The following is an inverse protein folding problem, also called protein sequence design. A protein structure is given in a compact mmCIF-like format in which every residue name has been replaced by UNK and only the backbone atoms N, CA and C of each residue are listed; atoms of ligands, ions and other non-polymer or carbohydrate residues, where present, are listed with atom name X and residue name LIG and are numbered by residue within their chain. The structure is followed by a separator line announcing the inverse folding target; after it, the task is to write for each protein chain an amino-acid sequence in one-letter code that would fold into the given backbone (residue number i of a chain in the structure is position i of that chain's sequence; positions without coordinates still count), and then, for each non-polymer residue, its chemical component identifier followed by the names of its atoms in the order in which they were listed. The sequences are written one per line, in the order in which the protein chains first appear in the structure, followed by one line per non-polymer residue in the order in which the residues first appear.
data_IF_137428403805
#
_entry.id   IF_137428403805
#
_cell.length_a   1.000
_cell.length_b   1.000
_cell.length_c   1.000
_cell.angle_alpha   90.00
_cell.angle_beta   90.00
_cell.angle_gamma   90.00
#
_symmetry.space_group_name_H-M   'P 1'
#
loop_
_entity.id
_entity.type
_entity.pdbx_description
1 polymer ?
#
# COMPACT_ATOMS: atom_id res chain seq x y z
N UNK A 1 20.10 18.08 16.89
CA UNK A 1 20.79 16.95 16.70
C UNK A 1 19.53 16.14 16.23
N UNK A 2 20.48 15.18 14.91
CA UNK A 2 19.35 14.29 14.60
C UNK A 2 19.04 13.30 15.11
N UNK A 3 17.96 12.80 15.86
CA UNK A 3 17.63 11.46 16.42
C UNK A 3 17.83 10.37 15.64
N UNK A 4 18.80 9.45 15.88
CA UNK A 4 18.85 8.16 15.98
C UNK A 4 17.33 6.97 15.56
N UNK A 5 17.41 6.87 14.11
CA UNK A 5 16.15 5.59 14.47
C UNK A 5 16.65 4.43 14.82
N UNK A 6 15.74 3.71 15.89
CA UNK A 6 16.39 2.55 16.49
C UNK A 6 15.66 1.36 15.76
N UNK A 7 14.04 1.67 15.11
CA UNK A 7 13.85 0.50 14.37
C UNK A 7 12.50 1.40 12.99
N UNK A 8 12.51 0.48 12.20
CA UNK A 8 11.96 0.63 10.80
C UNK A 8 10.89 -0.05 10.99
N UNK A 9 9.29 -0.31 11.13
CA UNK A 9 8.13 -0.71 10.67
C UNK A 9 7.58 -0.63 10.05
N UNK A 10 7.07 -1.51 8.98
CA UNK A 10 5.93 -1.44 7.74
C UNK A 10 5.01 -2.30 8.23
N UNK A 11 3.62 -1.41 7.80
CA UNK A 11 2.65 -1.75 8.33
C UNK A 11 1.84 -1.54 6.77
N UNK A 12 0.47 -2.14 6.25
CA UNK A 12 -0.62 -1.69 5.83
C UNK A 12 -1.38 -1.84 5.98
N UNK A 13 -2.26 -1.00 5.90
CA UNK A 13 -3.29 -0.78 7.09
C UNK A 13 -4.78 -0.25 6.50
N UNK A 14 -5.81 -0.58 6.61
CA UNK A 14 -7.21 0.22 5.84
C UNK A 14 -7.01 1.54 6.52
N UNK A 15 -7.37 3.00 5.27
CA UNK A 15 -7.26 4.03 5.55
C UNK A 15 -8.31 4.32 6.05
N UNK A 16 -8.25 5.32 7.56
CA UNK A 16 -9.25 5.69 8.60
C UNK A 16 -9.92 4.93 9.68
N UNK A 17 -9.18 3.42 9.39
CA UNK A 17 -9.33 2.52 10.56
C UNK A 17 -8.05 1.50 11.06
N UNK A 18 -7.71 2.52 11.23
CA UNK A 18 -6.46 2.09 11.99
C UNK A 18 -7.22 1.72 13.65
N UNK A 19 -6.55 0.94 14.53
CA UNK A 19 -6.83 0.51 15.48
C UNK A 19 -5.51 -0.58 16.49
N UNK A 20 -5.58 -0.61 17.52
CA UNK A 20 -5.23 -0.67 18.13
C UNK A 20 -4.75 -2.84 17.97
N UNK A 21 -5.97 -2.93 17.46
CA UNK A 21 -5.86 -4.59 17.49
C UNK A 21 -4.96 -4.98 16.11
N UNK A 22 -4.45 -6.25 16.54
CA UNK A 22 -3.63 -7.00 15.63
C UNK A 22 -3.60 -6.62 13.59
N UNK A 23 -2.75 -5.98 13.21
CA UNK A 23 -1.12 -6.02 13.44
C UNK A 23 -0.57 -4.94 13.80
N UNK A 24 -1.10 -3.75 14.38
CA UNK A 24 -0.52 -2.49 15.17
C UNK A 24 -0.14 -2.23 16.35
N UNK A 25 -1.28 -3.61 16.80
CA UNK A 25 -0.72 -2.98 18.32
C UNK A 25 0.67 -4.19 18.47
N UNK A 26 1.06 -5.31 18.16
CA UNK A 26 2.09 -5.96 18.71
C UNK A 26 2.93 -5.16 18.07
N UNK A 27 3.17 -4.84 16.42
CA UNK A 27 4.23 -4.02 15.92
C UNK A 27 4.99 -3.29 16.43
N UNK A 28 3.85 -2.41 16.95
CA UNK A 28 4.31 -0.89 17.53
C UNK A 28 4.30 -1.11 18.95
N UNK A 29 3.78 -2.62 19.60
CA UNK A 29 3.85 -2.32 21.19
C UNK A 29 5.52 -3.25 21.53
N UNK A 30 6.16 -3.70 20.70
CA UNK A 30 7.51 -4.13 20.80
C UNK A 30 8.34 -2.96 21.06
N UNK A 31 8.21 -1.80 20.82
CA UNK A 31 9.01 -0.79 20.66
C UNK A 31 8.69 0.38 21.67
N UNK A 32 7.67 -0.05 22.35
CA UNK A 32 7.10 0.94 23.66
C UNK A 32 6.39 2.53 22.46
N UNK A 33 6.11 2.31 21.38
CA UNK A 33 5.77 3.56 21.15
C UNK A 33 3.85 3.57 21.27
N UNK A 34 3.42 4.94 21.26
CA UNK A 34 2.52 5.06 21.84
C UNK A 34 1.06 4.94 20.69
N UNK A 35 0.44 3.27 20.66
CA UNK A 35 -0.23 2.81 19.92
C UNK A 35 -1.93 4.07 19.36
N UNK A 36 -2.16 4.35 20.31
CA UNK A 36 -3.17 5.42 20.22
C UNK A 36 -3.06 6.35 19.49
N UNK A 37 -1.89 7.38 19.68
CA UNK A 37 -1.34 8.19 19.20
C UNK A 37 -1.23 8.34 17.32
N UNK A 38 -0.27 6.85 17.34
CA UNK A 38 -0.37 6.64 15.91
C UNK A 38 -2.03 6.42 15.14
N UNK A 39 -2.60 5.48 15.64
CA UNK A 39 -4.15 5.85 15.17
C UNK A 39 -4.49 6.65 14.74
N UNK A 40 -4.51 7.80 15.24
CA UNK A 40 -5.27 8.86 15.57
C UNK A 40 -4.93 9.57 14.42
N UNK A 41 -3.66 9.78 14.62
CA UNK A 41 -2.70 10.57 13.63
C UNK A 41 -2.74 9.70 11.63
N UNK A 42 -2.63 8.19 12.07
CA UNK A 42 -2.70 7.35 10.47
C UNK A 42 -3.99 7.91 10.20
N UNK A 43 -5.43 7.72 10.97
CA UNK A 43 -6.86 7.96 10.66
C UNK A 43 -6.91 9.40 9.84
N UNK A 44 -6.70 10.24 10.50
CA UNK A 44 -6.65 11.67 10.41
C UNK A 44 -6.17 12.09 8.99
N UNK A 45 -5.11 11.44 8.57
CA UNK A 45 -3.78 11.54 7.22
C UNK A 45 -4.95 10.70 6.10
N UNK A 46 -4.79 9.57 6.67
CA UNK A 46 -5.87 8.84 5.50
C UNK A 46 -7.23 9.01 5.13
N UNK A 47 -7.72 9.77 5.88
CA UNK A 47 -9.62 10.25 5.87
C UNK A 47 -9.69 10.33 4.74
N UNK A 48 -9.32 11.27 3.78
CA UNK A 48 -9.47 10.93 2.65
C UNK A 48 -9.23 9.69 0.98
N UNK A 49 -8.73 8.83 2.02
CA UNK A 49 -8.28 7.69 0.74
C UNK A 49 -9.34 6.42 1.80
N UNK A 50 -10.26 7.02 1.48
CA UNK A 50 -10.97 5.39 2.88
C UNK A 50 -11.29 4.93 1.61
N UNK A 51 -11.48 3.48 1.70
CA UNK A 51 -11.62 2.27 0.98
C UNK A 51 -10.53 1.62 0.14
N UNK A 52 -9.42 2.55 0.31
CA UNK A 52 -8.09 1.76 0.53
C UNK A 52 -7.47 1.03 1.57
N UNK A 53 -6.00 0.33 1.09
CA UNK A 53 -5.46 -0.12 1.47
C UNK A 53 -4.14 1.04 1.75
N UNK A 54 -3.71 1.42 2.82
CA UNK A 54 -2.44 2.65 2.28
C UNK A 54 -1.20 2.09 3.22
N UNK A 55 -0.16 1.56 2.46
CA UNK A 55 1.04 1.19 3.19
C UNK A 55 1.38 2.67 3.87
N UNK A 56 1.82 2.50 5.13
CA UNK A 56 3.10 3.21 6.15
C UNK A 56 4.24 2.34 6.89
N UNK A 57 5.11 3.55 6.75
CA UNK A 57 6.59 3.39 7.05
C UNK A 57 6.74 3.83 8.28
N UNK A 58 7.18 3.69 9.48
CA UNK A 58 7.03 4.01 10.83
C UNK A 58 8.30 3.99 10.86
N UNK A 59 9.11 5.09 11.17
CA UNK A 59 10.21 5.28 11.94
C UNK A 59 10.60 5.78 13.33
N UNK A 60 10.78 4.34 14.57
CA UNK A 60 10.93 4.83 15.93
C UNK A 60 12.27 5.11 16.19
N UNK A 61 12.03 6.00 16.81
CA UNK A 61 13.74 6.59 17.41
C UNK A 61 13.77 5.86 19.45
N UNK A 62 15.15 6.59 19.76
CA UNK A 62 15.56 6.18 21.11
C UNK A 62 14.74 6.37 22.49
N UNK A 63 14.05 7.81 22.29
CA UNK A 63 13.08 8.52 22.79
C UNK A 63 11.97 7.79 22.41
N UNK A 64 11.56 6.76 21.52
CA UNK A 64 10.09 6.01 22.07
C UNK A 64 8.94 7.00 21.41
N UNK A 65 9.86 8.34 21.21
CA UNK A 65 9.30 8.92 19.65
C UNK A 65 8.81 8.39 18.17
N UNK A 66 7.89 8.83 17.41
CA UNK A 66 7.92 8.27 15.67
C UNK A 66 7.72 9.16 15.07
N UNK A 67 7.94 8.88 13.51
CA UNK A 67 7.39 10.18 12.48
C UNK A 67 7.01 8.71 11.63
N UNK A 68 5.97 8.75 10.71
CA UNK A 68 5.54 8.19 9.91
C UNK A 68 5.63 8.66 8.14
N UNK A 69 5.80 8.11 7.52
CA UNK A 69 5.48 8.58 6.08
C UNK A 69 3.89 6.99 5.33
N UNK A 70 3.68 7.91 4.48
CA UNK A 70 2.24 7.00 3.72
C UNK A 70 2.39 6.82 2.67
N UNK A 71 2.17 5.58 1.98
CA UNK A 71 3.06 5.69 0.51
C UNK A 71 1.53 5.21 -0.30
N UNK A 72 2.14 5.14 -1.36
CA UNK A 72 0.30 4.94 -2.71
C UNK A 72 0.26 4.06 -2.14
N UNK A 73 -1.67 3.60 -2.72
CA UNK A 73 -2.11 1.67 -2.45
C UNK A 73 -1.67 1.32 -2.99
N UNK A 74 -1.02 -0.48 -2.85
CA UNK A 74 -0.31 -1.15 -2.99
C UNK A 74 -0.72 -1.41 -4.93
N UNK A 75 0.21 -1.83 -5.48
CA UNK A 75 -0.57 -2.45 -6.74
C UNK A 75 -1.72 -2.85 -7.29
N UNK A 76 -1.38 -4.39 -6.21
CA UNK A 76 -2.31 -5.71 -6.24
C UNK A 76 -3.78 -5.04 -5.83
N UNK A 77 -4.03 -4.37 -4.68
CA UNK A 77 -4.83 -3.53 -4.24
C UNK A 77 -6.38 -2.76 -5.29
N UNK A 78 -4.86 -2.07 -6.44
CA UNK A 78 -5.26 -0.99 -6.98
C UNK A 78 -5.70 -1.63 -8.57
N UNK A 79 -5.30 -2.88 -8.99
CA UNK A 79 -5.38 -4.30 -9.60
C UNK A 79 -7.05 -5.01 -9.19
N UNK A 80 -7.23 -5.33 -8.29
CA UNK A 80 -8.41 -5.83 -7.73
C UNK A 80 -9.35 -4.92 -7.73
N UNK A 81 -9.34 -3.78 -7.78
CA UNK A 81 -10.57 -2.79 -7.66
C UNK A 81 -11.16 -2.55 -8.42
N UNK A 82 -10.24 -2.08 -9.79
CA UNK A 82 -10.53 -2.03 -11.00
C UNK A 82 -10.84 -2.80 -11.59
N UNK A 83 -10.38 -4.11 -11.57
CA UNK A 83 -10.93 -5.30 -12.01
C UNK A 83 -12.51 -5.98 -11.91
N UNK A 84 -12.81 -5.17 -10.87
CA UNK A 84 -13.67 -5.57 -9.87
C UNK A 84 -13.72 -7.06 -8.93
N UNK A 85 -13.06 -7.37 -8.74
CA UNK A 85 -12.37 -8.88 -8.07
C UNK A 85 -11.87 -8.80 -6.88
N UNK A 86 -12.51 -9.71 -5.86
CA UNK A 86 -12.33 -9.71 -4.40
C UNK A 86 -10.84 -10.10 -4.23
N UNK A 87 -10.30 -11.15 -4.80
CA UNK A 87 -8.90 -11.62 -4.81
C UNK A 87 -8.11 -12.29 -6.08
N UNK A 88 -6.67 -11.31 -6.70
CA UNK A 88 -6.18 -12.47 -7.26
C UNK A 88 -5.89 -13.97 -7.76
N UNK A 89 -5.66 -14.35 -9.16
CA UNK A 89 -5.33 -16.02 -8.60
C UNK A 89 -4.32 -16.28 -8.08
N UNK A 90 -4.48 -17.45 -7.35
CA UNK A 90 -3.59 -18.72 -7.05
C UNK A 90 -2.74 -19.62 -7.95
N UNK A 91 -3.36 -19.25 -9.16
CA UNK A 91 -2.75 -19.92 -10.09
C UNK A 91 -3.10 -19.59 -11.29
N UNK A 92 -2.27 -18.34 -11.50
CA UNK A 92 -2.44 -17.40 -12.76
C UNK A 92 -2.07 -18.19 -14.19
N UNK A 93 -1.19 -19.33 -14.20
CA UNK A 93 -0.62 -19.89 -15.15
C UNK A 93 -1.72 -20.48 -15.84
N UNK A 94 -2.81 -20.96 -14.81
CA UNK A 94 -4.00 -22.00 -15.57
C UNK A 94 -5.07 -21.43 -15.92
N UNK A 95 -5.28 -20.21 -15.18
CA UNK A 95 -6.76 -19.47 -15.01
C UNK A 95 -6.77 -18.04 -15.10
N UNK A 96 -7.90 -17.54 -15.72
CA UNK A 96 -7.59 -15.83 -15.40
C UNK A 96 -8.51 -15.36 -14.38
N UNK A 97 -8.19 -14.46 -13.29
CA UNK A 97 -9.18 -14.26 -12.29
C UNK A 97 -9.76 -12.51 -12.39
N UNK A 98 -9.70 -11.92 -14.13
CA UNK A 98 -10.38 -10.88 -14.55
C UNK A 98 -9.36 -9.83 -15.57
N UNK A 99 -10.08 -9.09 -15.73
CA UNK A 99 -9.24 -8.31 -16.68
C UNK A 99 -9.61 -7.27 -16.64
N UNK A 100 -8.59 -6.17 -16.64
CA UNK A 100 -8.86 -4.42 -16.85
C UNK A 100 -8.40 -3.97 -18.41
N UNK A 101 -8.63 -2.52 -18.63
CA UNK A 101 -8.48 -1.81 -19.84
C UNK A 101 -7.00 -1.30 -20.04
N UNK A 102 -6.66 -0.67 -20.84
CA UNK A 102 -5.32 0.27 -21.10
C UNK A 102 -5.29 1.24 -20.41
N UNK A 103 -6.56 1.78 -20.36
CA UNK A 103 -6.87 3.56 -19.63
C UNK A 103 -6.68 2.71 -18.41
N UNK A 104 -7.41 1.90 -17.56
CA UNK A 104 -7.60 1.76 -16.00
C UNK A 104 -5.80 1.09 -15.60
N UNK A 105 -5.18 0.41 -16.76
CA UNK A 105 -3.81 0.46 -16.37
C UNK A 105 -2.98 1.42 -16.16
N UNK A 106 -3.51 2.33 -17.30
CA UNK A 106 -2.59 3.73 -17.11
C UNK A 106 -2.83 4.72 -16.23
N UNK A 107 -4.26 4.70 -15.68
CA UNK A 107 -4.60 5.34 -13.96
C UNK A 107 -3.76 4.59 -13.04
N UNK A 108 -3.60 3.69 -12.93
CA UNK A 108 -3.00 2.70 -11.58
C UNK A 108 -1.54 3.06 -11.91
N UNK A 109 -1.00 3.41 -12.82
CA UNK A 109 0.35 3.66 -13.36
C UNK A 109 0.67 4.93 -12.26
N UNK A 110 -0.19 5.90 -12.90
CA UNK A 110 0.07 7.16 -12.36
C UNK A 110 -0.07 7.95 -10.98
N UNK A 111 -1.11 6.64 -10.48
CA UNK A 111 -1.40 6.77 -9.08
C UNK A 111 -0.03 6.17 -8.66
N UNK A 112 0.07 5.53 -8.84
CA UNK A 112 1.61 4.55 -8.54
C UNK A 112 3.20 4.83 -8.72
N UNK A 113 3.11 6.13 -9.18
CA UNK A 113 4.32 7.08 -9.77
C UNK A 113 5.23 7.49 -8.87
N UNK A 114 4.34 7.85 -7.93
CA UNK A 114 5.36 8.74 -6.84
C UNK A 114 6.35 7.66 -6.12
N UNK A 115 5.85 6.40 -5.84
CA UNK A 115 6.25 5.33 -5.18
C UNK A 115 7.31 4.48 -6.59
N UNK A 116 7.35 4.87 -7.43
CA UNK A 116 8.40 3.72 -8.20
C UNK A 116 9.03 4.81 -9.36
N UNK A 117 10.53 3.83 -9.32
CA UNK A 117 11.37 4.55 -9.85
C UNK A 117 11.64 4.33 -10.92
N UNK A 118 10.43 4.62 -11.90
CA UNK A 118 10.49 5.07 -12.99
C UNK A 118 10.12 6.61 -13.40
N UNK A 119 10.73 6.71 -14.57
CA UNK A 119 10.45 8.29 -14.97
C UNK A 119 9.50 8.47 -16.11
N UNK A 120 9.19 7.44 -16.49
CA UNK A 120 7.78 7.63 -17.73
C UNK A 120 6.89 6.40 -17.60
N UNK A 121 5.58 7.42 -17.89
CA UNK A 121 4.17 6.59 -17.20
C UNK A 121 4.33 5.06 -17.95
N UNK A 122 4.75 5.12 -19.23
CA UNK A 122 5.57 4.00 -20.00
C UNK A 122 5.69 2.92 -18.95
N UNK A 123 6.55 3.42 -18.58
CA UNK A 123 7.95 2.32 -17.85
C UNK A 123 6.79 1.91 -16.26
N UNK A 124 5.88 2.98 -16.44
CA UNK A 124 5.56 2.68 -14.70
C UNK A 124 4.10 1.26 -15.20
N UNK A 125 3.81 1.59 -16.02
CA UNK A 125 2.22 0.09 -17.01
C UNK A 125 2.70 -0.87 -16.61
N UNK A 126 3.80 -1.07 -17.75
CA UNK A 126 4.71 -2.36 -17.80
C UNK A 126 5.08 -3.07 -16.11
N UNK A 127 5.68 -2.27 -15.22
CA UNK A 127 5.36 -2.37 -14.22
C UNK A 127 4.47 -3.04 -13.14
N UNK A 128 3.55 -2.38 -13.55
CA UNK A 128 2.15 -2.56 -13.04
C UNK A 128 1.39 -3.93 -13.96
N UNK A 129 1.80 -4.19 -15.06
CA UNK A 129 1.37 -4.83 -15.94
C UNK A 129 1.96 -6.09 -15.57
N UNK A 130 3.12 -6.50 -14.93
CA UNK A 130 3.62 -7.72 -14.53
C UNK A 130 3.03 -7.74 -13.24
N UNK A 131 3.15 -7.19 -12.57
CA UNK A 131 2.16 -7.65 -11.09
C UNK A 131 0.36 -7.86 -11.65
N UNK A 132 0.11 -7.23 -12.53
CA UNK A 132 -1.40 -8.02 -12.79
C UNK A 132 -1.28 -9.20 -13.73
N UNK A 133 -0.74 -9.44 -14.69
CA UNK A 133 -0.49 -10.91 -14.65
C UNK A 133 -0.02 -12.14 -14.07
N UNK A 134 1.25 -11.79 -13.30
CA UNK A 134 1.26 -12.60 -11.74
C UNK A 134 -0.16 -12.55 -11.21
N UNK A 135 -0.77 -12.05 -11.21
CA UNK A 135 -1.84 -12.06 -10.57
C UNK A 135 -3.37 -12.95 -11.12
N UNK A 136 -3.14 -13.11 -12.38
CA UNK A 136 -3.74 -13.61 -13.37
C UNK A 136 -5.04 -12.55 -13.80
N UNK A 137 -4.57 -11.25 -13.76
CA UNK A 137 -5.46 -10.47 -14.66
C UNK A 137 -5.06 -10.04 -15.67
N UNK A 138 -5.57 -10.30 -16.96
CA UNK A 138 -5.23 -9.47 -18.39
C UNK A 138 -5.28 -8.19 -18.63
N UNK A 139 -4.62 -7.72 -19.31
CA UNK A 139 -4.68 -6.42 -20.06
C UNK A 139 -5.73 -6.72 -21.41
N UNK A 140 -6.43 -5.61 -21.60
CA UNK A 140 -7.78 -6.06 -22.39
C UNK A 140 -7.79 -4.44 -23.10
N UNK A 141 -7.73 -3.75 -24.35
CA UNK A 141 -8.00 -2.54 -25.06
C UNK A 141 -9.56 -2.38 -25.35
#
# INVERSE_FOLDING_TARGET
MAKKVVALIKLALQAGKANPAPPVGPALGQHGVNIMAFCKEYNSRTQDKAGFVIPVEISVFEDRSFTFITKTPPASVLITKAAGIAKGSGESAKGSAGSISTSQLEEIAKTKLPDLNCISIESAMKVIEGTAKNMGVSIKD
#
